data_IF_150217294844
#
_entry.id   IF_150217294844
#
_cell.length_a   1.000
_cell.length_b   1.000
_cell.length_c   1.000
_cell.angle_alpha   90.00
_cell.angle_beta   90.00
_cell.angle_gamma   90.00
#
_symmetry.space_group_name_H-M   'P 1'
#
loop_
_entity.id
_entity.type
_entity.pdbx_description
1 polymer ?
#
# COMPACT_ATOMS: atom_id res chain seq x y z
N UNK A 1 -21.52 -32.05 -10.29
CA UNK A 1 -20.25 -31.11 -10.71
C UNK A 1 -20.23 -29.87 -10.23
N UNK A 2 -21.69 -29.27 -9.56
CA UNK A 2 -21.77 -27.64 -9.74
C UNK A 2 -21.04 -27.73 -7.96
N UNK A 3 -20.60 -28.44 -6.67
CA UNK A 3 -20.26 -28.15 -5.83
C UNK A 3 -18.78 -27.57 -5.73
N UNK A 4 -17.91 -28.45 -6.78
CA UNK A 4 -16.98 -28.69 -7.05
C UNK A 4 -16.35 -27.18 -7.29
N UNK A 5 -17.12 -26.77 -8.37
CA UNK A 5 -16.81 -25.32 -8.90
C UNK A 5 -17.06 -24.21 -7.71
N UNK A 6 -18.46 -24.33 -6.60
CA UNK A 6 -18.18 -23.29 -5.55
C UNK A 6 -16.89 -23.78 -4.30
N UNK A 7 -16.76 -24.51 -3.96
CA UNK A 7 -15.46 -24.64 -3.40
C UNK A 7 -14.36 -24.33 -3.65
N UNK A 8 -14.07 -24.14 -5.06
CA UNK A 8 -12.88 -23.25 -5.12
C UNK A 8 -13.22 -21.65 -5.64
N UNK A 9 -14.13 -21.38 -5.73
CA UNK A 9 -14.49 -20.25 -5.78
C UNK A 9 -14.86 -19.48 -4.46
N UNK A 10 -15.12 -19.94 -3.21
CA UNK A 10 -14.84 -19.85 -1.51
C UNK A 10 -13.44 -19.47 -1.32
N UNK A 11 -12.48 -20.67 -1.80
CA UNK A 11 -10.73 -20.85 -1.86
C UNK A 11 -10.42 -19.60 -2.89
N UNK A 12 -10.75 -19.37 -3.39
CA UNK A 12 -10.38 -18.05 -4.25
C UNK A 12 -10.63 -16.72 -3.52
N UNK A 13 -12.05 -16.61 -3.15
CA UNK A 13 -12.24 -15.50 -2.43
C UNK A 13 -11.33 -14.81 -1.13
N UNK A 14 -11.60 -16.28 -0.47
CA UNK A 14 -10.62 -16.18 0.69
C UNK A 14 -8.71 -15.88 0.87
N UNK A 15 -8.44 -16.52 -0.53
CA UNK A 15 -7.15 -16.50 -0.90
C UNK A 15 -7.21 -15.28 -1.16
N UNK A 16 -7.46 -14.14 -2.02
CA UNK A 16 -7.74 -12.94 -2.31
C UNK A 16 -7.82 -12.10 -0.99
N UNK A 17 -8.53 -12.20 -0.43
CA UNK A 17 -8.80 -11.53 0.63
C UNK A 17 -7.65 -11.47 1.91
N UNK A 18 -6.66 -12.71 2.50
CA UNK A 18 -6.18 -13.03 2.53
C UNK A 18 -4.83 -12.31 2.23
N UNK A 19 -4.06 -12.89 1.03
CA UNK A 19 -3.40 -11.98 0.12
C UNK A 19 -3.50 -11.07 0.00
N UNK A 20 -4.33 -9.96 -0.35
CA UNK A 20 -4.73 -8.82 -0.96
C UNK A 20 -4.14 -7.85 0.73
N UNK A 21 -4.53 -8.25 1.56
CA UNK A 21 -3.89 -7.58 2.85
C UNK A 21 -2.71 -7.95 3.20
N UNK A 22 -1.92 -9.01 3.05
CA UNK A 22 -0.53 -9.59 3.09
C UNK A 22 0.15 -8.17 2.27
N UNK A 23 -0.28 -8.48 0.51
CA UNK A 23 0.04 -7.10 -0.34
C UNK A 23 -0.19 -5.94 -0.02
N UNK A 24 -1.14 -5.54 0.80
CA UNK A 24 -1.39 -4.18 0.89
C UNK A 24 -0.26 -3.66 2.13
N UNK A 25 -0.28 -4.74 3.25
CA UNK A 25 0.51 -4.21 4.07
C UNK A 25 2.31 -3.93 3.50
N UNK A 26 2.78 -5.03 2.62
CA UNK A 26 4.21 -4.64 2.24
C UNK A 26 3.88 -3.60 1.74
N UNK A 27 3.07 -3.55 0.79
CA UNK A 27 3.04 -2.13 -0.34
C UNK A 27 2.93 -0.44 1.03
N UNK A 28 2.19 -0.88 2.09
CA UNK A 28 2.37 0.25 2.64
C UNK A 28 3.66 0.35 3.43
N UNK A 29 4.41 -0.59 3.85
CA UNK A 29 5.75 -0.26 4.57
C UNK A 29 6.63 -0.16 3.31
N UNK A 30 6.49 -0.52 2.16
CA UNK A 30 7.42 0.00 0.99
C UNK A 30 7.15 1.83 0.39
N UNK A 31 5.83 2.12 0.59
CA UNK A 31 5.53 3.49 0.51
C UNK A 31 6.00 4.29 1.95
N UNK A 32 6.30 4.24 3.09
CA UNK A 32 7.36 4.39 4.48
C UNK A 32 8.63 4.32 4.10
N UNK A 33 8.84 3.08 3.60
CA UNK A 33 10.47 2.98 3.31
C UNK A 33 10.56 4.34 2.45
N UNK A 34 9.92 4.37 1.01
CA UNK A 34 10.14 5.38 -0.14
C UNK A 34 10.14 6.75 0.58
N UNK A 35 9.29 7.30 1.19
CA UNK A 35 9.25 8.28 1.85
C UNK A 35 10.58 8.88 2.81
N UNK A 36 11.36 7.90 3.00
CA UNK A 36 12.10 8.35 3.84
C UNK A 36 13.76 7.99 3.07
N UNK A 37 13.63 7.74 2.16
CA UNK A 37 14.50 7.35 1.48
C UNK A 37 15.10 8.24 0.95
N UNK A 38 16.03 8.57 0.00
CA UNK A 38 16.72 9.83 -0.52
C UNK A 38 15.71 9.71 -1.45
N UNK A 39 15.52 11.06 -1.86
CA UNK A 39 14.77 11.46 -3.35
C UNK A 39 15.61 12.02 -4.29
N UNK A 40 16.59 12.80 -3.53
CA UNK A 40 17.51 13.91 -4.37
C UNK A 40 18.67 13.71 -4.16
N UNK A 41 19.88 13.34 -4.57
CA UNK A 41 21.78 13.07 -4.45
C UNK A 41 22.19 13.70 -5.28
N UNK A 42 23.48 14.90 -3.94
CA UNK A 42 23.85 16.18 -4.29
C UNK A 42 25.38 15.70 -4.00
N UNK A 43 26.04 16.12 -4.34
CA UNK A 43 27.70 16.20 -3.86
C UNK A 43 28.02 17.32 -3.04
N UNK A 44 28.17 17.82 -2.00
CA UNK A 44 28.86 19.11 -1.80
C UNK A 44 30.22 19.42 -0.83
N UNK A 45 30.74 19.73 -1.73
CA UNK A 45 32.57 19.27 -1.31
C UNK A 45 32.98 17.81 -0.97
N UNK A 46 32.31 17.07 -2.21
CA UNK A 46 32.67 15.98 -2.37
C UNK A 46 32.06 15.00 -1.07
N UNK A 47 31.54 15.39 -0.79
CA UNK A 47 30.44 14.63 0.48
C UNK A 47 29.17 14.50 0.25
N UNK A 48 28.49 13.60 -0.28
CA UNK A 48 27.15 12.97 -0.79
C UNK A 48 25.93 13.50 0.58
N UNK A 49 25.35 14.27 -0.03
CA UNK A 49 24.36 14.97 0.90
C UNK A 49 22.68 14.50 -0.17
N UNK A 50 22.26 13.55 1.09
CA UNK A 50 20.95 12.51 0.34
C UNK A 50 20.06 13.70 1.00
N UNK A 51 18.97 14.21 0.34
CA UNK A 51 17.76 14.79 0.46
C UNK A 51 16.54 13.79 1.16
N UNK A 52 16.18 13.80 1.97
CA UNK A 52 14.76 12.79 2.14
C UNK A 52 13.58 13.51 1.73
N UNK A 53 12.87 12.45 1.41
CA UNK A 53 11.65 12.63 0.30
C UNK A 53 10.35 13.51 1.36
N UNK A 54 11.00 13.31 2.60
CA UNK A 54 9.95 14.08 3.77
C UNK A 54 9.76 15.72 3.62
N UNK A 55 11.15 16.24 3.00
CA UNK A 55 11.38 17.73 2.79
C UNK A 55 10.14 17.94 1.68
N UNK A 56 9.85 17.12 0.60
CA UNK A 56 8.77 17.53 -0.53
C UNK A 56 7.77 16.53 -0.33
N UNK A 57 6.85 16.28 -1.39
CA UNK A 57 6.03 15.09 -1.27
C UNK A 57 5.93 14.16 -0.27
N UNK A 58 6.51 13.71 0.62
CA UNK A 58 7.40 12.06 0.83
C UNK A 58 6.04 12.52 1.93
N UNK A 59 5.71 13.47 2.51
CA UNK A 59 4.84 13.61 3.60
C UNK A 59 3.22 13.34 3.42
N UNK A 60 3.12 13.50 2.09
CA UNK A 60 1.88 13.01 1.51
C UNK A 60 1.93 11.05 1.42
N UNK A 61 2.77 10.91 0.77
CA UNK A 61 3.36 9.05 0.46
C UNK A 61 3.48 8.69 2.07
N UNK A 62 3.98 9.13 3.07
CA UNK A 62 3.80 8.70 4.18
C UNK A 62 2.54 8.65 4.67
N UNK A 63 1.97 10.11 4.81
CA UNK A 63 0.42 9.59 5.54
C UNK A 63 -0.47 8.51 4.80
N UNK A 64 -0.29 8.58 2.83
CA UNK A 64 -1.35 7.25 2.64
C UNK A 64 -0.25 6.06 2.96
N UNK A 65 1.02 5.75 3.57
CA UNK A 65 1.15 4.38 3.99
C UNK A 65 0.62 4.13 5.20
N UNK A 66 0.09 5.39 6.13
CA UNK A 66 0.20 5.08 7.66
C UNK A 66 -2.16 4.68 7.25
N UNK A 67 -2.14 5.62 6.21
CA UNK A 67 -3.65 5.22 6.39
C UNK A 67 -4.03 3.89 5.62
N UNK A 68 -2.91 3.37 4.71
CA UNK A 68 -3.11 1.99 4.38
C UNK A 68 -2.59 1.01 5.38
N UNK A 69 -2.01 1.02 6.51
CA UNK A 69 -1.82 0.47 7.24
C UNK A 69 -2.91 0.09 8.56
N UNK A 70 -3.54 1.34 8.72
CA UNK A 70 -4.77 1.70 9.66
C UNK A 70 -6.17 1.24 9.20
N UNK A 71 -6.58 1.52 7.68
CA UNK A 71 -7.61 1.27 7.64
C UNK A 71 -7.65 -0.23 6.50
N UNK A 72 -6.41 -0.95 6.80
CA UNK A 72 -6.52 -2.51 5.99
C UNK A 72 -7.07 -3.47 6.15
N UNK A 73 -8.13 -3.08 7.69
CA UNK A 73 -9.04 -4.16 7.69
C UNK A 73 -10.64 -3.93 7.59
N UNK A 74 -10.32 -2.57 7.66
CA UNK A 74 -12.00 -1.66 7.31
C UNK A 74 -12.84 -0.95 6.18
N UNK A 75 -11.45 -0.99 5.45
CA UNK A 75 -12.06 -0.02 4.26
C UNK A 75 -10.91 -0.57 2.89
N UNK A 76 -11.29 -1.52 2.36
CA UNK A 76 -10.03 -2.01 1.14
C UNK A 76 -10.23 -1.14 0.10
N UNK A 77 -11.60 -0.12 -0.45
CA UNK A 77 -11.49 0.85 -1.13
C UNK A 77 -10.21 2.20 -0.85
N UNK A 78 -10.75 2.44 0.64
CA UNK A 78 -9.49 3.39 0.85
C UNK A 78 -7.76 3.07 0.89
N UNK A 79 -7.70 1.84 1.11
CA UNK A 79 -6.32 1.62 0.85
C UNK A 79 -5.94 1.49 -0.62
N UNK A 80 -7.11 1.36 -1.35
CA UNK A 80 -6.78 1.24 -3.12
C UNK A 80 -6.48 2.91 -3.52
N UNK A 81 -7.13 3.55 -3.10
CA UNK A 81 -6.91 5.03 -3.08
C UNK A 81 -5.48 5.65 -2.21
N UNK A 82 -5.48 5.37 -1.19
CA UNK A 82 -4.04 5.47 -0.88
C UNK A 82 -3.20 5.05 -1.68
N UNK A 83 -2.84 4.16 -2.10
CA UNK A 83 -2.14 3.07 -3.23
C UNK A 83 -2.07 4.34 -4.57
N UNK A 84 -3.26 4.54 -4.94
CA UNK A 84 -3.18 5.57 -6.14
C UNK A 84 -2.71 6.92 -5.93
N UNK A 85 -2.91 7.68 -4.64
CA UNK A 85 -2.37 9.06 -4.08
C UNK A 85 -0.69 8.28 -4.07
N UNK A 86 -0.33 7.24 -3.42
CA UNK A 86 1.39 7.27 -3.47
C UNK A 86 1.53 6.71 -4.87
N UNK A 87 1.56 6.61 -5.89
CA UNK A 87 1.84 5.89 -6.91
C UNK A 87 1.94 7.43 -7.63
N UNK A 88 0.94 8.15 -7.55
CA UNK A 88 1.19 8.92 -8.45
C UNK A 88 1.62 10.49 -8.12
N UNK A 89 2.10 10.54 -6.54
CA UNK A 89 2.92 11.10 -5.89
C UNK A 89 4.48 10.35 -6.46
N UNK A 90 4.39 9.11 -6.47
CA UNK A 90 5.93 8.74 -6.32
C UNK A 90 6.81 8.76 -8.08
N UNK A 91 5.42 8.73 -9.24
CA UNK A 91 5.59 9.09 -10.55
C UNK A 91 5.74 10.50 -10.75
N UNK A 92 5.03 11.46 -10.32
CA UNK A 92 5.23 12.80 -10.56
C UNK A 92 6.43 13.72 -9.88
N UNK A 93 7.01 13.14 -8.63
CA UNK A 93 8.07 13.73 -8.20
C UNK A 93 9.15 13.94 -8.64
N UNK A 94 9.44 13.15 -8.90
CA UNK A 94 11.05 12.40 -9.22
C UNK A 94 11.94 13.60 -10.14
N UNK A 95 11.21 14.25 -11.16
CA UNK A 95 11.44 15.13 -11.86
C UNK A 95 11.48 16.49 -11.65
N UNK A 96 10.34 17.10 -10.81
CA UNK A 96 10.26 18.32 -9.90
C UNK A 96 11.46 18.54 -8.99
N UNK A 97 11.73 17.35 -8.03
CA UNK A 97 12.16 17.39 -6.83
C UNK A 97 14.10 17.85 -7.51
N UNK A 98 14.07 17.04 -8.68
CA UNK A 98 15.32 17.34 -9.31
C UNK A 98 15.62 18.81 -9.38
N UNK A 99 14.52 19.44 -10.76
CA UNK A 99 15.08 20.39 -10.72
C UNK A 99 14.57 21.77 -10.20
N UNK A 100 13.72 21.67 -8.71
CA UNK A 100 13.81 22.72 -7.67
C UNK A 100 15.19 22.65 -7.07
N UNK A 101 16.02 21.79 -6.37
CA UNK A 101 17.29 21.43 -6.39
C UNK A 101 18.22 22.66 -7.04
N UNK A 102 18.05 21.37 -8.75
CA UNK A 102 18.84 22.64 -9.62
C UNK A 102 18.90 23.79 -9.78
N UNK A 103 17.74 24.49 -9.76
CA UNK A 103 17.10 25.91 -9.46
C UNK A 103 18.26 26.49 -7.99
N UNK A 104 18.16 25.84 -7.53
CA UNK A 104 18.51 26.14 -6.01
C UNK A 104 20.35 26.47 -6.68
N UNK A 105 20.75 25.10 -6.91
CA UNK A 105 21.97 25.15 -7.37
C UNK A 105 22.69 26.71 -7.83
N UNK A 106 21.91 26.38 -8.81
CA UNK A 106 21.95 27.84 -10.37
C UNK A 106 21.45 29.10 -9.34
N UNK A 107 20.73 29.42 -8.40
CA UNK A 107 21.00 30.56 -7.79
C UNK A 107 22.46 30.97 -6.81
N UNK A 108 22.39 29.55 -6.19
CA UNK A 108 23.31 29.86 -5.21
C UNK A 108 25.17 29.87 -6.09
N UNK A 109 25.36 29.69 -7.32
CA UNK A 109 26.34 29.80 -7.86
C UNK A 109 26.49 31.21 -8.41
N UNK A 110 25.19 32.03 -9.04
CA UNK A 110 25.19 32.89 -9.16
C UNK A 110 25.19 34.15 -8.50
N UNK A 111 24.66 33.36 -6.78
CA UNK A 111 25.39 34.40 -5.51
C UNK A 111 26.53 34.29 -4.88
N UNK A 112 27.16 33.63 -5.37
CA UNK A 112 28.96 33.16 -5.39
C UNK A 112 29.69 34.21 -6.27
N UNK A 113 29.12 33.79 -7.82
CA UNK A 113 29.97 34.65 -8.60
C UNK A 113 30.87 36.06 -8.02
N UNK A 114 30.13 36.89 -7.76
CA UNK A 114 30.65 38.24 -7.72
C UNK A 114 31.69 38.04 -6.53
N UNK A 115 31.41 36.64 -5.47
CA UNK A 115 32.44 36.42 -4.28
C UNK A 115 33.86 36.00 -5.14
N UNK A 116 33.81 34.84 -6.05
CA UNK A 116 34.64 34.37 -6.18
C UNK A 116 35.39 34.97 -7.39
N UNK A 117 34.78 36.54 -7.96
CA UNK A 117 35.87 37.21 -8.54
C UNK A 117 36.17 38.52 -7.90
N UNK A 118 36.66 38.32 -6.65
CA UNK A 118 36.85 38.87 -5.62
C UNK A 118 38.06 38.04 -5.10
N UNK A 119 37.58 36.65 -4.99
CA UNK A 119 39.11 36.26 -4.42
C UNK A 119 40.00 35.44 -5.55
N UNK A 120 39.52 35.50 -6.79
CA UNK A 120 40.48 35.23 -7.92
C UNK A 120 41.49 36.54 -8.19
N UNK A 121 40.84 38.19 -8.18
CA UNK A 121 41.24 39.41 -7.57
C UNK A 121 42.80 39.02 -6.57
N UNK A 122 42.52 38.71 -5.57
CA UNK A 122 43.67 37.96 -4.34
C UNK A 122 44.35 36.89 -4.61
N UNK A 123 44.10 36.47 -5.87
CA UNK A 123 44.80 34.93 -5.95
C UNK A 123 44.49 34.09 -4.93
N UNK A 124 43.33 34.06 -4.91
CA UNK A 124 42.63 32.98 -3.58
C UNK A 124 41.58 31.74 -4.84
N UNK A 125 41.46 30.50 -4.61
CA UNK A 125 41.01 29.31 -5.24
C UNK A 125 39.80 29.68 -4.90
N UNK A 126 39.24 30.04 -6.09
CA UNK A 126 37.33 30.29 -5.70
C UNK A 126 36.82 28.64 -5.21
N UNK A 127 35.63 29.55 -4.33
CA UNK A 127 34.85 28.80 -4.03
C UNK A 127 33.52 27.80 -4.52
N UNK A 128 34.37 26.42 -5.23
CA UNK A 128 33.43 25.76 -6.19
C UNK A 128 32.36 24.41 -5.14
N UNK A 129 31.54 24.65 -4.31
CA UNK A 129 30.88 23.85 -3.45
C UNK A 129 30.27 22.57 -4.21
N UNK A 130 30.12 22.48 -5.52
CA UNK A 130 29.36 21.35 -5.98
C UNK A 130 30.07 20.53 -6.86
N UNK A 131 31.64 20.68 -6.71
CA UNK A 131 32.67 19.83 -7.86
C UNK A 131 32.28 19.83 -9.28
N UNK A 132 32.95 19.37 -9.77
CA UNK A 132 33.09 19.08 -11.59
C UNK A 132 31.83 18.79 -12.31
N UNK A 133 31.30 17.51 -11.85
CA UNK A 133 29.83 16.64 -11.69
C UNK A 133 28.64 17.77 -10.97
N UNK A 134 27.98 18.49 -11.27
CA UNK A 134 27.06 19.46 -10.70
C UNK A 134 25.78 18.84 -10.56
N UNK A 135 25.55 17.60 -10.40
CA UNK A 135 24.35 17.11 -11.02
C UNK A 135 23.59 16.67 -9.97
N UNK A 136 22.45 17.35 -9.37
CA UNK A 136 21.26 16.46 -8.89
C UNK A 136 20.66 15.86 -9.31
N UNK A 137 21.16 14.32 -9.04
CA UNK A 137 20.54 12.92 -9.12
C UNK A 137 19.28 12.67 -8.63
N UNK A 138 18.49 11.98 -9.93
CA UNK A 138 17.74 11.66 -8.79
C UNK A 138 17.57 10.20 -7.72
N UNK A 139 17.29 9.91 -6.48
CA UNK A 139 17.37 9.07 -5.48
C UNK A 139 16.24 7.93 -5.80
N UNK A 140 16.67 6.84 -5.06
CA UNK A 140 15.60 6.01 -5.42
C UNK A 140 14.41 5.99 -4.91
N UNK A 141 14.05 6.98 -3.79
CA UNK A 141 12.87 7.17 -3.09
C UNK A 141 11.51 7.13 -3.84
N UNK A 142 11.73 8.04 -4.78
CA UNK A 142 10.33 7.99 -5.32
C UNK A 142 10.14 6.56 -6.62
N UNK A 143 10.74 5.83 -6.65
CA UNK A 143 10.57 4.32 -7.29
C UNK A 143 10.08 3.94 -6.71
N UNK A 144 10.44 3.55 -5.14
CA UNK A 144 10.34 2.53 -4.26
C UNK A 144 8.45 3.32 -3.70
N UNK A 145 8.51 4.89 -3.56
CA UNK A 145 7.24 5.05 -2.98
C UNK A 145 6.17 4.61 -4.37
N UNK A 146 6.52 4.82 -5.55
CA UNK A 146 5.75 4.50 -6.85
C UNK A 146 5.08 2.84 -6.59
N UNK A 147 6.33 1.94 -6.17
CA UNK A 147 6.59 0.65 -6.11
C UNK A 147 5.37 -0.02 -5.13
N UNK A 148 5.72 0.63 -4.13
CA UNK A 148 4.81 0.55 -2.46
C UNK A 148 3.72 0.97 -3.18
N UNK A 149 3.43 1.94 -3.68
CA UNK A 149 1.66 2.84 -4.06
C UNK A 149 1.18 1.77 -4.70
N UNK A 150 1.66 0.96 -6.00
CA UNK A 150 1.53 0.00 -7.08
C UNK A 150 0.85 -1.17 -6.40
N UNK A 151 1.84 -2.17 -5.10
CA UNK A 151 1.87 -3.17 -4.38
C UNK A 151 0.50 -2.76 -3.76
N UNK A 152 0.06 -1.76 -2.84
CA UNK A 152 -0.22 -1.15 -2.30
C UNK A 152 -1.98 -0.96 -2.81
N UNK A 153 -2.06 -0.41 -3.62
CA UNK A 153 -3.57 -0.58 -5.04
C UNK A 153 -3.94 -1.54 -5.13
N UNK A 154 -2.79 -2.69 -6.05
CA UNK A 154 -3.09 -4.06 -5.92
C UNK A 154 -3.55 -5.13 -5.17
N UNK A 155 -2.89 -4.84 -3.53
CA UNK A 155 -3.20 -5.72 -2.61
C UNK A 155 -4.55 -4.80 -2.04
N UNK A 156 -5.20 -3.62 -2.17
CA UNK A 156 -6.12 -3.29 -1.70
C UNK A 156 -7.39 -3.59 -2.54
N UNK A 157 -6.64 -3.64 -3.87
CA UNK A 157 -8.29 -4.52 -4.95
C UNK A 157 -8.77 -5.72 -4.58
N UNK A 158 -7.16 -6.37 -4.60
CA UNK A 158 -7.33 -7.64 -4.26
C UNK A 158 -8.33 -8.08 -3.26
N UNK A 159 -8.08 -7.61 -2.14
CA UNK A 159 -8.74 -7.52 -0.50
C UNK A 159 -10.48 -7.03 -1.07
N UNK A 160 -10.36 -5.68 -1.70
CA UNK A 160 -11.88 -5.47 -1.82
C UNK A 160 -12.71 -6.45 -3.26
N UNK A 161 -11.88 -6.98 -3.80
CA UNK A 161 -12.41 -8.11 -4.90
C UNK A 161 -13.23 -9.37 -3.91
N UNK A 162 -11.88 -9.55 -3.05
CA UNK A 162 -12.26 -10.98 -1.93
C UNK A 162 -13.45 -10.74 -0.75
N UNK A 163 -13.18 -9.56 -0.46
CA UNK A 163 -14.38 -9.10 0.42
C UNK A 163 -15.61 -9.32 -0.39
N UNK A 164 -16.12 -8.48 -1.27
CA UNK A 164 -16.99 -8.65 -2.05
C UNK A 164 -17.76 -10.03 -2.49
N UNK A 165 -16.49 -11.20 -2.88
CA UNK A 165 -16.99 -12.51 -2.79
C UNK A 165 -17.32 -12.97 -1.88
N UNK A 166 -16.49 -12.76 -0.41
CA UNK A 166 -17.32 -13.38 0.24
C UNK A 166 -18.62 -12.87 0.78
N UNK A 167 -18.80 -12.00 0.69
CA UNK A 167 -20.44 -11.32 1.00
C UNK A 167 -21.10 -11.47 0.10
N UNK A 168 -21.28 -11.99 -0.78
CA UNK A 168 -21.77 -12.50 -1.90
C UNK A 168 -22.53 -13.56 -2.02
N UNK A 169 -23.69 -14.27 -2.10
CA UNK A 169 -24.21 -15.33 -2.74
C UNK A 169 -23.38 -16.17 -4.11
N UNK A 170 -22.97 -16.93 -3.94
CA UNK A 170 -22.26 -17.37 -5.23
C UNK A 170 -23.15 -18.04 -6.01
N UNK A 171 -24.66 -18.39 -5.90
CA UNK A 171 -25.70 -18.69 -6.79
C UNK A 171 -26.85 -17.42 -6.88
N UNK A 172 -27.53 -16.46 -6.44
CA UNK A 172 -27.45 -15.07 -6.68
C UNK A 172 -27.31 -14.26 -6.58
N UNK A 173 -26.17 -13.86 -6.09
CA UNK A 173 -25.38 -12.88 -6.03
C UNK A 173 -25.89 -11.55 -5.13
N UNK A 174 -26.96 -12.01 -4.12
CA UNK A 174 -27.06 -11.27 -3.06
C UNK A 174 -26.09 -11.12 -2.22
N UNK A 175 -25.99 -10.10 -1.70
CA UNK A 175 -24.74 -8.90 -0.80
C UNK A 175 -24.93 -9.10 0.32
N UNK A 176 -24.74 -9.51 1.46
CA UNK A 176 -24.83 -9.53 3.10
C UNK A 176 -24.06 -8.24 3.73
N UNK A 177 -25.00 -7.48 4.62
CA UNK A 177 -24.15 -6.91 5.51
C UNK A 177 -23.39 -7.56 6.57
N UNK A 178 -22.58 -6.65 7.00
CA UNK A 178 -21.21 -7.41 7.90
C UNK A 178 -21.62 -8.07 9.06
N UNK A 179 -22.79 -7.26 9.58
CA UNK A 179 -23.56 -7.92 11.06
C UNK A 179 -24.29 -9.29 10.86
N UNK A 180 -24.58 -9.56 9.62
CA UNK A 180 -25.93 -10.48 9.41
C UNK A 180 -24.50 -11.96 8.42
N UNK A 181 -23.07 -11.42 8.41
CA UNK A 181 -22.21 -12.42 8.02
C UNK A 181 -22.13 -13.65 9.02
N UNK A 182 -22.04 -13.48 10.12
CA UNK A 182 -21.44 -14.77 11.13
C UNK A 182 -23.02 -15.51 11.47
N UNK A 183 -24.20 -14.89 11.46
CA UNK A 183 -25.49 -15.64 11.34
C UNK A 183 -25.98 -15.84 10.87
N UNK A 184 -25.84 -15.67 9.15
CA UNK A 184 -26.39 -16.84 8.19
C UNK A 184 -25.95 -18.18 7.21
N UNK A 185 -26.85 -18.99 8.28
CA UNK A 185 -26.47 -20.47 8.12
C UNK A 185 -27.12 -20.53 6.48
N UNK A 186 -28.25 -19.82 5.63
CA UNK A 186 -28.23 -20.31 4.69
C UNK A 186 -28.91 -19.08 3.51
N UNK A 187 -29.05 -18.91 2.21
CA UNK A 187 -29.16 -17.12 1.83
C UNK A 187 -30.18 -16.99 1.88
N UNK A 188 -30.72 -15.71 2.06
CA UNK A 188 -32.45 -15.68 2.10
C UNK A 188 -32.98 -15.65 0.79
N UNK A 189 -31.89 -15.50 -0.26
CA UNK A 189 -32.69 -15.22 -1.49
C UNK A 189 -32.71 -16.96 -2.09
N UNK A 190 -32.29 -17.54 -2.07
CA UNK A 190 -31.92 -18.61 -2.74
C UNK A 190 -32.08 -19.78 -1.99
N UNK A 191 -32.00 -20.33 -0.66
CA UNK A 191 -31.83 -21.29 0.06
C UNK A 191 -30.14 -22.17 0.50
N UNK A 192 -29.62 -21.50 -0.71
CA UNK A 192 -27.95 -22.11 -0.29
C UNK A 192 -27.50 -21.54 0.83
N UNK A 193 -26.54 -22.99 1.44
CA UNK A 193 -26.27 -23.12 2.47
C UNK A 193 -24.49 -22.88 2.63
N UNK A 194 -24.52 -21.37 3.30
CA UNK A 194 -23.33 -20.58 3.13
C UNK A 194 -22.38 -21.33 3.98
N UNK A 195 -22.23 -22.16 5.06
CA UNK A 195 -21.67 -22.86 5.97
C UNK A 195 -21.22 -24.18 5.77
N UNK A 196 -19.96 -24.90 5.87
CA UNK A 196 -20.07 -26.33 6.39
C UNK A 196 -20.34 -26.86 7.25
N UNK A 197 -20.89 -25.97 8.06
CA UNK A 197 -20.72 -26.03 9.66
C UNK A 197 -22.43 -27.49 9.67
N UNK A 198 -21.23 -28.63 10.11
CA UNK A 198 -22.33 -29.42 10.46
C UNK A 198 -23.73 -28.89 11.97
N UNK A 199 -24.65 -29.21 11.61
CA UNK A 199 -25.62 -29.12 12.79
C UNK A 199 -26.00 -29.83 13.12
N UNK A 200 -25.88 -29.59 14.68
CA UNK A 200 -26.96 -31.13 15.21
C UNK A 200 -28.30 -31.44 14.65
N UNK A 201 -28.42 -32.68 14.61
CA UNK A 201 -29.59 -32.78 14.34
C UNK A 201 -30.92 -32.91 14.85
N UNK A 202 -29.85 -33.24 15.95
CA UNK A 202 -31.29 -33.24 17.61
C UNK A 202 -31.32 -31.59 17.90
N UNK A 203 -30.29 -31.02 18.42
CA UNK A 203 -30.49 -29.67 18.89
C UNK A 203 -30.72 -28.31 17.87
N UNK A 204 -30.53 -28.56 16.29
CA UNK A 204 -30.35 -27.66 15.40
C UNK A 204 -29.07 -26.95 16.12
N UNK A 205 -27.93 -26.76 16.78
CA UNK A 205 -26.84 -25.88 16.73
C UNK A 205 -25.70 -26.20 15.61
N UNK A 206 -24.93 -25.06 15.58
CA UNK A 206 -24.21 -24.70 14.69
C UNK A 206 -22.72 -25.38 15.55
N UNK A 207 -22.10 -26.41 15.27
CA UNK A 207 -20.82 -26.95 15.18
C UNK A 207 -19.57 -26.72 14.33
N UNK A 208 -18.58 -26.93 15.16
CA UNK A 208 -17.33 -26.47 14.38
C UNK A 208 -16.91 -27.70 13.53
N UNK A 209 -16.69 -27.67 12.79
CA UNK A 209 -16.05 -28.39 11.26
C UNK A 209 -15.55 -29.53 12.37
N UNK A 210 -14.39 -29.64 12.96
CA UNK A 210 -13.60 -30.27 13.94
C UNK A 210 -14.05 -31.11 14.93
N UNK A 211 -15.95 -30.80 15.56
CA UNK A 211 -16.39 -31.44 16.26
C UNK A 211 -16.78 -32.62 16.04
N UNK A 212 -16.52 -34.06 16.68
CA UNK A 212 -16.79 -35.05 16.16
C UNK A 212 -18.43 -35.23 17.08
N UNK A 213 -18.49 -34.28 18.28
CA UNK A 213 -19.80 -34.19 18.96
C UNK A 213 -19.89 -32.49 19.10
N UNK A 214 -21.97 -32.82 19.31
CA UNK A 214 -22.15 -30.90 19.57
C UNK A 214 -21.78 -30.94 20.32
N UNK A 215 -21.30 -29.86 21.09
CA UNK A 215 -21.08 -28.92 22.36
C UNK A 215 -22.34 -28.98 22.98
N UNK A 216 -23.62 -28.75 22.42
CA UNK A 216 -24.69 -28.97 23.32
C UNK A 216 -25.57 -29.94 23.48
N UNK A 217 -25.84 -30.98 22.64
CA UNK A 217 -26.62 -32.05 22.94
C UNK A 217 -25.85 -32.86 23.32
N UNK A 218 -24.46 -32.99 23.25
CA UNK A 218 -23.53 -34.62 23.03
C UNK A 218 -23.51 -35.49 22.08
N UNK A 219 -24.80 -35.31 20.91
CA UNK A 219 -24.28 -35.80 20.10
C UNK A 219 -23.83 -36.42 19.03
N UNK A 220 -22.88 -36.88 18.03
CA UNK A 220 -22.36 -37.45 16.79
C UNK A 220 -23.27 -36.34 15.77
N UNK A 221 -22.41 -35.91 15.26
CA UNK A 221 -22.43 -34.46 14.43
C UNK A 221 -21.90 -35.25 13.00
#
# INVERSE_FOLDING_TARGET
MASRRQADRRRLGAGLWHGGRMLSGAGALGVLAGSVAPWVQLSLFGIPLAAPGVLFAGAWSAAAGLIGLSVLRRAPFVVAVAGLVALGVGMSQGKPAVQAVSRQILSLRMRLMPVNARLEQVRLSPIEPFGEVSHAEPGPGPAWVALGGAVLLLGGVAAGLGERWRRSCPQCRLVWSDERLPTLLHCPGCGLRRTSARQCQNCWHVAEKSDKHCAHCGEAL
#
